data_IF_361629748255
#
_entry.id   IF_361629748255
#
_cell.length_a   1.000
_cell.length_b   1.000
_cell.length_c   1.000
_cell.angle_alpha   90.00
_cell.angle_beta   90.00
_cell.angle_gamma   90.00
#
_symmetry.space_group_name_H-M   'P 1'
#
loop_
_entity.id
_entity.type
_entity.pdbx_description
1 polymer ?
2 non-polymer ?
3 non-polymer ?
4 non-polymer ?
5 water ?
#
# COMPACT_ATOMS: atom_id res chain seq x y z
N UNK A 5 -4.04 -1.00 -25.75
CA UNK A 5 -3.45 -2.14 -26.44
C UNK A 5 -3.26 -3.32 -25.47
N UNK A 6 -3.61 -3.10 -24.20
CA UNK A 6 -3.52 -4.15 -23.18
C UNK A 6 -4.64 -5.14 -23.33
N UNK A 7 -4.42 -6.34 -22.82
CA UNK A 7 -5.40 -7.41 -22.95
C UNK A 7 -5.88 -7.84 -21.59
N UNK A 8 -7.18 -7.72 -21.35
CA UNK A 8 -7.76 -8.22 -20.11
C UNK A 8 -7.41 -9.69 -20.01
N UNK A 9 -6.91 -10.10 -18.84
CA UNK A 9 -6.49 -11.47 -18.64
C UNK A 9 -4.99 -11.65 -18.79
N UNK A 10 -4.33 -10.69 -19.42
CA UNK A 10 -2.89 -10.79 -19.59
C UNK A 10 -2.19 -9.81 -18.65
N UNK A 11 -2.15 -8.53 -19.01
CA UNK A 11 -1.42 -7.60 -18.17
C UNK A 11 -2.19 -7.24 -16.90
N UNK A 12 -3.51 -7.37 -16.94
CA UNK A 12 -4.35 -7.10 -15.77
C UNK A 12 -5.55 -8.03 -15.82
N UNK A 13 -6.22 -8.19 -14.69
CA UNK A 13 -7.50 -8.89 -14.65
C UNK A 13 -8.56 -7.97 -14.07
N UNK A 14 -9.80 -8.20 -14.46
CA UNK A 14 -10.93 -7.51 -13.87
C UNK A 14 -11.55 -8.43 -12.82
N UNK A 15 -11.74 -7.88 -11.63
CA UNK A 15 -12.38 -8.61 -10.54
C UNK A 15 -13.87 -8.76 -10.86
N UNK A 16 -14.35 -10.00 -10.84
CA UNK A 16 -15.75 -10.24 -11.14
C UNK A 16 -16.68 -9.63 -10.09
N UNK A 17 -16.18 -9.46 -8.87
CA UNK A 17 -16.91 -8.74 -7.82
C UNK A 17 -16.10 -7.53 -7.42
N UNK A 18 -16.37 -6.37 -8.05
CA UNK A 18 -15.60 -5.17 -7.69
C UNK A 18 -15.78 -4.82 -6.23
N UNK A 19 -14.73 -4.20 -5.69
CA UNK A 19 -14.59 -3.90 -4.29
C UNK A 19 -14.85 -2.39 -4.07
N UNK A 20 -15.57 -2.04 -3.00
CA UNK A 20 -15.76 -0.61 -2.73
C UNK A 20 -14.46 0.14 -2.56
N UNK A 21 -14.45 1.42 -2.88
CA UNK A 21 -13.24 2.23 -2.76
C UNK A 21 -13.26 3.06 -1.48
N UNK A 22 -12.09 3.47 -1.02
CA UNK A 22 -11.95 4.23 0.22
C UNK A 22 -12.57 5.63 0.14
N UNK A 23 -12.41 6.28 -1.02
CA UNK A 23 -12.90 7.64 -1.24
C UNK A 23 -13.85 7.67 -2.44
N UNK A 24 -15.12 7.42 -2.19
CA UNK A 24 -16.06 7.44 -3.31
C UNK A 24 -16.03 8.79 -4.03
N UNK A 25 -16.10 8.74 -5.35
CA UNK A 25 -16.03 9.92 -6.17
C UNK A 25 -14.67 10.16 -6.79
N UNK A 26 -13.64 9.50 -6.26
CA UNK A 26 -12.34 9.51 -6.90
C UNK A 26 -12.00 8.14 -7.42
N UNK A 27 -11.16 8.10 -8.45
CA UNK A 27 -10.66 6.85 -9.00
C UNK A 27 -9.55 6.40 -8.08
N UNK A 28 -9.75 5.24 -7.46
CA UNK A 28 -8.79 4.75 -6.47
C UNK A 28 -7.62 4.03 -7.17
N UNK A 29 -6.43 4.22 -6.64
CA UNK A 29 -5.28 3.39 -7.00
C UNK A 29 -4.68 2.89 -5.70
N UNK A 30 -4.67 1.58 -5.53
CA UNK A 30 -4.11 0.94 -4.34
C UNK A 30 -2.81 0.24 -4.71
N UNK A 31 -1.76 0.51 -3.94
CA UNK A 31 -0.57 -0.36 -3.96
C UNK A 31 -0.56 -1.19 -2.70
N UNK A 32 -0.66 -2.52 -2.86
CA UNK A 32 -0.48 -3.42 -1.74
C UNK A 32 1.01 -3.73 -1.65
N UNK A 33 1.54 -3.62 -0.43
CA UNK A 33 2.97 -3.69 -0.22
C UNK A 33 3.28 -4.25 1.15
N UNK A 34 4.55 -4.56 1.36
CA UNK A 34 5.07 -4.88 2.68
C UNK A 34 6.42 -4.16 2.78
N UNK A 35 6.66 -3.46 3.89
CA UNK A 35 7.92 -2.74 4.06
C UNK A 35 9.15 -3.63 3.88
N UNK A 36 9.03 -4.90 4.23
CA UNK A 36 10.17 -5.81 4.18
C UNK A 36 10.39 -6.49 2.85
N UNK A 37 9.53 -6.20 1.88
CA UNK A 37 9.59 -6.85 0.60
C UNK A 37 10.62 -6.16 -0.30
N UNK A 38 11.64 -6.91 -0.76
CA UNK A 38 12.68 -6.29 -1.57
C UNK A 38 12.17 -5.69 -2.88
N UNK A 39 11.21 -6.32 -3.53
CA UNK A 39 10.69 -5.79 -4.80
C UNK A 39 9.90 -4.50 -4.53
N UNK A 40 9.20 -4.45 -3.40
CA UNK A 40 8.47 -3.25 -3.00
C UNK A 40 9.44 -2.10 -2.82
N UNK A 41 10.54 -2.35 -2.11
CA UNK A 41 11.58 -1.36 -1.92
C UNK A 41 12.12 -0.87 -3.27
N UNK A 42 12.42 -1.81 -4.16
CA UNK A 42 12.98 -1.46 -5.47
C UNK A 42 12.00 -0.71 -6.37
N UNK A 43 10.70 -0.85 -6.11
CA UNK A 43 9.66 -0.19 -6.91
C UNK A 43 9.47 1.26 -6.48
N UNK A 44 9.85 1.56 -5.24
CA UNK A 44 9.62 2.90 -4.69
C UNK A 44 10.10 4.08 -5.55
N UNK A 45 11.30 3.99 -6.14
CA UNK A 45 11.76 5.15 -6.93
C UNK A 45 10.93 5.38 -8.18
N UNK A 46 10.15 4.38 -8.56
CA UNK A 46 9.29 4.50 -9.74
C UNK A 46 7.89 4.99 -9.33
N UNK A 47 7.29 4.34 -8.35
CA UNK A 47 5.90 4.65 -8.01
C UNK A 47 5.78 5.94 -7.21
N UNK A 48 6.77 6.26 -6.40
CA UNK A 48 6.65 7.48 -5.59
C UNK A 48 6.47 8.76 -6.41
N UNK A 49 7.38 9.05 -7.37
CA UNK A 49 7.19 10.29 -8.14
C UNK A 49 5.91 10.29 -8.98
N UNK A 50 5.55 9.14 -9.53
CA UNK A 50 4.31 8.98 -10.26
C UNK A 50 3.11 9.32 -9.38
N UNK A 51 3.12 8.81 -8.14
CA UNK A 51 1.98 9.02 -7.25
C UNK A 51 1.80 10.49 -6.89
N UNK A 52 2.88 11.24 -6.89
CA UNK A 52 2.83 12.65 -6.52
C UNK A 52 2.34 13.53 -7.66
N UNK A 53 2.26 12.97 -8.86
CA UNK A 53 1.84 13.72 -10.04
C UNK A 53 0.41 13.40 -10.48
N UNK A 54 -0.32 12.65 -9.65
CA UNK A 54 -1.68 12.24 -10.00
C UNK A 54 -2.66 13.40 -9.96
N UNK A 55 -3.67 13.37 -10.85
CA UNK A 55 -4.64 14.47 -10.88
C UNK A 55 -5.63 14.41 -9.74
N UNK A 56 -6.46 15.45 -9.65
CA UNK A 56 -7.29 15.68 -8.50
C UNK A 56 -8.43 14.66 -8.32
N UNK A 57 -8.76 13.95 -9.37
CA UNK A 57 -9.85 12.99 -9.30
C UNK A 57 -9.36 11.56 -9.06
N UNK A 58 -8.09 11.43 -8.68
CA UNK A 58 -7.50 10.15 -8.35
C UNK A 58 -7.06 10.13 -6.89
N UNK A 59 -7.27 9.00 -6.21
CA UNK A 59 -6.86 8.85 -4.83
C UNK A 59 -5.94 7.64 -4.72
N UNK A 60 -4.67 7.91 -4.45
CA UNK A 60 -3.66 6.87 -4.27
C UNK A 60 -3.59 6.46 -2.81
N UNK A 61 -3.65 5.15 -2.59
CA UNK A 61 -3.65 4.55 -1.26
C UNK A 61 -2.59 3.45 -1.24
N UNK A 62 -1.75 3.43 -0.22
CA UNK A 62 -0.97 2.25 0.10
C UNK A 62 -1.72 1.42 1.13
N UNK A 63 -1.73 0.12 0.91
CA UNK A 63 -2.40 -0.81 1.81
C UNK A 63 -1.41 -1.90 2.16
N UNK A 64 -1.14 -2.08 3.45
CA UNK A 64 -0.20 -3.16 3.78
C UNK A 64 -0.84 -4.51 3.55
N UNK A 65 -0.06 -5.46 3.03
CA UNK A 65 -0.52 -6.83 2.86
C UNK A 65 -0.29 -7.55 4.18
N UNK A 66 -1.38 -7.98 4.81
CA UNK A 66 -1.29 -8.56 6.15
C UNK A 66 -1.38 -10.06 5.99
N UNK A 67 -0.29 -10.64 5.52
CA UNK A 67 -0.24 -12.05 5.19
C UNK A 67 0.35 -12.91 6.31
N UNK A 68 0.45 -12.34 7.51
CA UNK A 68 0.87 -13.08 8.68
C UNK A 68 2.25 -12.74 9.20
N UNK A 69 2.50 -13.09 10.44
CA UNK A 69 3.82 -12.92 11.01
C UNK A 69 4.30 -11.48 10.92
N UNK A 70 5.54 -11.33 10.51
CA UNK A 70 6.18 -10.03 10.42
C UNK A 70 5.47 -9.10 9.43
N UNK A 71 4.77 -9.65 8.44
CA UNK A 71 4.01 -8.77 7.52
C UNK A 71 2.94 -8.01 8.32
N UNK A 72 2.35 -8.69 9.30
CA UNK A 72 1.28 -8.08 10.09
C UNK A 72 1.83 -7.02 11.05
N UNK A 73 2.97 -7.30 11.65
CA UNK A 73 3.66 -6.38 12.53
C UNK A 73 4.05 -5.10 11.78
N UNK A 74 4.70 -5.26 10.63
CA UNK A 74 5.08 -4.09 9.84
C UNK A 74 3.87 -3.37 9.28
N UNK A 75 2.82 -4.12 8.95
CA UNK A 75 1.58 -3.51 8.49
C UNK A 75 0.90 -2.70 9.58
N UNK A 76 0.96 -3.21 10.80
CA UNK A 76 0.37 -2.50 11.92
C UNK A 76 1.14 -1.19 12.19
N UNK A 77 2.46 -1.24 12.02
CA UNK A 77 3.28 -0.05 12.12
C UNK A 77 2.84 0.97 11.06
N UNK A 78 2.69 0.50 9.82
CA UNK A 78 2.23 1.37 8.74
C UNK A 78 0.91 2.06 9.10
N UNK A 79 -0.08 1.29 9.54
CA UNK A 79 -1.39 1.86 9.81
C UNK A 79 -1.33 2.82 10.97
N UNK A 80 -0.47 2.55 11.94
CA UNK A 80 -0.29 3.43 13.08
C UNK A 80 0.28 4.77 12.61
N UNK A 81 1.29 4.71 11.75
CA UNK A 81 1.89 5.94 11.21
C UNK A 81 0.90 6.75 10.36
N UNK A 82 0.08 6.05 9.58
CA UNK A 82 -0.96 6.74 8.79
C UNK A 82 -1.92 7.45 9.73
N UNK A 83 -2.34 6.76 10.78
CA UNK A 83 -3.31 7.32 11.73
C UNK A 83 -2.75 8.56 12.41
N UNK A 84 -1.45 8.52 12.70
CA UNK A 84 -0.77 9.65 13.33
C UNK A 84 -0.50 10.80 12.36
N UNK A 85 -0.68 10.56 11.08
CA UNK A 85 -0.45 11.57 10.06
C UNK A 85 1.01 11.81 9.76
N UNK A 86 1.83 10.79 10.01
CA UNK A 86 3.27 10.93 9.83
C UNK A 86 3.87 9.93 8.84
N UNK A 87 3.07 9.05 8.24
CA UNK A 87 3.67 7.99 7.43
C UNK A 87 4.44 8.56 6.24
N UNK A 88 3.86 9.56 5.57
CA UNK A 88 4.49 10.14 4.39
C UNK A 88 5.91 10.61 4.70
N UNK A 89 6.09 11.22 5.86
CA UNK A 89 7.37 11.83 6.18
C UNK A 89 8.46 10.83 6.63
N UNK A 90 8.07 9.63 7.05
CA UNK A 90 9.02 8.63 7.52
C UNK A 90 9.04 7.38 6.65
N UNK A 91 8.23 7.40 5.59
CA UNK A 91 8.07 6.25 4.68
C UNK A 91 9.43 5.76 4.16
N UNK A 92 10.19 6.66 3.56
CA UNK A 92 11.49 6.29 3.02
C UNK A 92 12.42 5.79 4.12
N UNK A 93 12.37 6.43 5.30
CA UNK A 93 13.26 6.05 6.40
C UNK A 93 13.01 4.64 6.89
N UNK A 94 11.74 4.25 6.95
CA UNK A 94 11.40 2.88 7.34
C UNK A 94 11.96 1.90 6.33
N UNK A 95 11.72 2.13 5.03
CA UNK A 95 12.30 1.25 4.01
C UNK A 95 13.82 1.16 4.16
N UNK A 96 14.47 2.31 4.35
CA UNK A 96 15.94 2.33 4.45
C UNK A 96 16.43 1.59 5.68
N UNK A 97 15.72 1.76 6.79
CA UNK A 97 16.09 1.11 8.04
C UNK A 97 16.08 -0.40 7.85
N UNK A 98 15.02 -0.90 7.24
CA UNK A 98 14.87 -2.33 7.05
C UNK A 98 15.85 -2.91 6.02
N UNK A 99 16.01 -2.23 4.88
CA UNK A 99 16.77 -2.81 3.78
C UNK A 99 18.25 -2.42 3.73
N UNK A 100 18.61 -1.25 4.24
CA UNK A 100 20.00 -0.81 4.23
C UNK A 100 20.65 -0.97 5.58
N UNK A 101 19.89 -0.70 6.64
CA UNK A 101 20.45 -0.69 7.99
C UNK A 101 20.24 -2.03 8.70
N UNK A 102 19.52 -2.94 8.06
CA UNK A 102 19.26 -4.27 8.62
C UNK A 102 18.51 -4.24 9.96
N UNK A 103 17.74 -3.18 10.20
CA UNK A 103 16.89 -3.12 11.37
C UNK A 103 15.64 -3.97 11.17
N UNK A 104 15.28 -4.72 12.19
CA UNK A 104 14.14 -5.64 12.07
C UNK A 104 12.78 -4.96 12.25
N UNK A 105 12.75 -3.93 13.09
CA UNK A 105 11.51 -3.23 13.47
C UNK A 105 10.39 -4.24 13.73
N UNK A 106 10.65 -5.16 14.65
CA UNK A 106 9.82 -6.35 14.80
C UNK A 106 8.95 -6.36 16.06
N UNK A 107 9.13 -5.37 16.94
CA UNK A 107 8.29 -5.21 18.11
C UNK A 107 7.92 -3.74 18.23
N UNK A 108 6.77 -3.45 18.87
CA UNK A 108 6.43 -2.02 18.97
C UNK A 108 7.48 -1.18 19.71
N UNK A 109 8.15 -1.79 20.68
CA UNK A 109 9.18 -1.09 21.42
C UNK A 109 10.35 -0.72 20.50
N UNK A 110 10.77 -1.66 19.66
CA UNK A 110 11.83 -1.37 18.70
C UNK A 110 11.39 -0.31 17.69
N UNK A 111 10.16 -0.44 17.21
CA UNK A 111 9.62 0.57 16.31
C UNK A 111 9.62 1.95 16.93
N UNK A 112 9.14 2.05 18.16
CA UNK A 112 9.01 3.35 18.81
C UNK A 112 10.36 4.01 18.98
N UNK A 113 11.34 3.22 19.39
CA UNK A 113 12.69 3.72 19.57
C UNK A 113 13.23 4.26 18.25
N UNK A 114 13.07 3.49 17.17
CA UNK A 114 13.56 3.94 15.87
C UNK A 114 12.82 5.20 15.42
N UNK A 115 11.50 5.16 15.51
CA UNK A 115 10.68 6.25 15.00
C UNK A 115 10.89 7.54 15.79
N UNK A 116 11.25 7.43 17.07
CA UNK A 116 11.53 8.63 17.86
C UNK A 116 12.73 9.37 17.25
N UNK A 117 13.66 8.61 16.70
CA UNK A 117 14.80 9.19 15.99
C UNK A 117 14.37 10.01 14.77
N UNK A 118 13.18 9.71 14.26
CA UNK A 118 12.61 10.47 13.15
C UNK A 118 11.55 11.49 13.58
N UNK A 119 11.45 11.72 14.89
CA UNK A 119 10.58 12.76 15.42
C UNK A 119 9.20 12.28 15.86
N UNK A 120 8.91 10.99 15.68
CA UNK A 120 7.59 10.46 16.01
C UNK A 120 7.42 10.29 17.53
N UNK A 121 6.35 10.89 18.06
CA UNK A 121 5.97 10.80 19.46
C UNK A 121 5.85 9.34 19.91
N UNK A 122 6.73 8.90 20.79
CA UNK A 122 6.81 7.49 21.20
C UNK A 122 5.56 7.02 21.93
N UNK A 123 5.10 7.82 22.89
CA UNK A 123 3.95 7.44 23.68
C UNK A 123 2.72 7.38 22.81
N UNK A 124 2.56 8.35 21.91
CA UNK A 124 1.41 8.33 21.00
C UNK A 124 1.51 7.16 20.02
N UNK A 125 2.71 6.86 19.53
CA UNK A 125 2.87 5.72 18.66
C UNK A 125 2.43 4.44 19.35
N UNK A 126 2.92 4.21 20.56
CA UNK A 126 2.59 2.97 21.25
C UNK A 126 1.10 2.88 21.59
N UNK A 127 0.50 3.99 22.00
CA UNK A 127 -0.92 4.02 22.34
C UNK A 127 -1.76 3.74 21.10
N UNK A 128 -1.35 4.32 19.99
CA UNK A 128 -2.10 4.15 18.75
C UNK A 128 -1.95 2.72 18.25
N UNK A 129 -0.72 2.22 18.30
CA UNK A 129 -0.41 0.88 17.80
C UNK A 129 -1.32 -0.16 18.42
N UNK A 130 -1.56 -0.01 19.72
CA UNK A 130 -2.36 -0.96 20.49
C UNK A 130 -3.85 -0.63 20.57
N UNK A 131 -4.28 0.38 19.83
CA UNK A 131 -5.64 0.91 19.94
C UNK A 131 -6.67 0.04 19.21
N UNK A 132 -7.91 0.11 19.68
CA UNK A 132 -8.98 -0.64 19.03
C UNK A 132 -9.19 -0.18 17.58
N UNK A 133 -8.94 1.10 17.30
CA UNK A 133 -9.16 1.60 15.95
C UNK A 133 -8.20 0.93 14.98
N UNK A 134 -6.96 0.76 15.43
CA UNK A 134 -5.97 0.09 14.59
C UNK A 134 -6.32 -1.39 14.40
N UNK A 135 -6.86 -2.03 15.43
CA UNK A 135 -7.35 -3.41 15.25
C UNK A 135 -8.40 -3.49 14.15
N UNK A 136 -9.30 -2.53 14.14
CA UNK A 136 -10.34 -2.49 13.12
C UNK A 136 -9.76 -2.31 11.74
N UNK A 137 -8.80 -1.40 11.63
CA UNK A 137 -8.16 -1.13 10.36
C UNK A 137 -7.39 -2.35 9.86
N UNK A 138 -6.75 -3.08 10.77
CA UNK A 138 -6.06 -4.31 10.38
C UNK A 138 -7.05 -5.31 9.78
N UNK A 139 -8.21 -5.47 10.41
CA UNK A 139 -9.20 -6.41 9.90
C UNK A 139 -9.72 -5.96 8.55
N UNK A 140 -9.97 -4.67 8.39
CA UNK A 140 -10.43 -4.14 7.11
C UNK A 140 -9.39 -4.39 6.02
N UNK A 141 -8.12 -4.15 6.32
CA UNK A 141 -7.06 -4.36 5.35
C UNK A 141 -6.95 -5.83 4.96
N UNK A 142 -7.17 -6.73 5.91
CA UNK A 142 -7.13 -8.17 5.63
C UNK A 142 -8.27 -8.54 4.67
N UNK A 143 -9.46 -8.03 4.99
CA UNK A 143 -10.63 -8.32 4.18
C UNK A 143 -10.50 -7.74 2.78
N UNK A 144 -9.92 -6.56 2.67
CA UNK A 144 -9.68 -5.99 1.35
C UNK A 144 -8.73 -6.84 0.51
N UNK A 145 -7.63 -7.28 1.10
CA UNK A 145 -6.68 -8.10 0.34
C UNK A 145 -7.35 -9.39 -0.11
N UNK A 146 -8.20 -9.96 0.74
CA UNK A 146 -8.92 -11.17 0.36
C UNK A 146 -9.84 -10.87 -0.81
N UNK A 147 -10.50 -9.72 -0.78
CA UNK A 147 -11.44 -9.36 -1.84
C UNK A 147 -10.72 -9.10 -3.17
N UNK A 148 -9.51 -8.56 -3.08
CA UNK A 148 -8.69 -8.35 -4.26
C UNK A 148 -8.03 -9.65 -4.75
N UNK A 149 -8.08 -10.67 -3.91
CA UNK A 149 -7.50 -11.99 -4.18
C UNK A 149 -6.01 -11.86 -4.47
N UNK A 150 -5.36 -11.03 -3.69
CA UNK A 150 -3.93 -10.77 -3.84
C UNK A 150 -3.12 -11.82 -3.10
N UNK A 151 -2.08 -12.31 -3.74
CA UNK A 151 -1.24 -13.37 -3.16
C UNK A 151 0.23 -13.00 -3.11
N UNK A 152 0.55 -11.76 -3.43
CA UNK A 152 1.93 -11.30 -3.38
C UNK A 152 1.99 -9.81 -3.58
N UNK A 153 3.18 -9.23 -3.43
CA UNK A 153 3.36 -7.79 -3.51
C UNK A 153 4.67 -7.50 -4.24
N UNK A 154 4.79 -6.30 -4.83
CA UNK A 154 3.72 -5.29 -4.88
C UNK A 154 2.63 -5.67 -5.89
N UNK A 155 1.39 -5.31 -5.55
CA UNK A 155 0.27 -5.52 -6.44
C UNK A 155 -0.56 -4.24 -6.47
N UNK A 156 -1.04 -3.90 -7.65
CA UNK A 156 -1.86 -2.70 -7.83
C UNK A 156 -3.30 -3.07 -8.05
N UNK A 157 -4.21 -2.25 -7.52
CA UNK A 157 -5.62 -2.40 -7.86
C UNK A 157 -6.14 -1.02 -8.22
N UNK A 158 -6.78 -0.90 -9.39
CA UNK A 158 -7.39 0.35 -9.80
C UNK A 158 -8.90 0.27 -9.66
N UNK A 159 -9.44 1.25 -8.94
CA UNK A 159 -10.85 1.47 -8.67
C UNK A 159 -11.62 0.25 -8.16
N UNK A 160 -10.95 -0.56 -7.34
CA UNK A 160 -11.54 -1.76 -6.79
C UNK A 160 -11.91 -2.81 -7.83
N UNK A 161 -11.38 -2.65 -9.04
CA UNK A 161 -11.86 -3.40 -10.21
C UNK A 161 -10.78 -4.14 -11.00
N UNK A 162 -9.59 -3.57 -11.10
CA UNK A 162 -8.54 -4.13 -11.96
C UNK A 162 -7.29 -4.40 -11.17
N UNK A 163 -6.81 -5.64 -11.24
CA UNK A 163 -5.64 -6.08 -10.49
C UNK A 163 -4.49 -6.42 -11.42
N UNK A 164 -3.29 -5.94 -11.08
CA UNK A 164 -2.11 -6.19 -11.90
C UNK A 164 -0.87 -6.05 -11.04
N UNK A 165 0.25 -6.58 -11.51
CA UNK A 165 1.50 -6.44 -10.79
C UNK A 165 2.66 -6.20 -11.75
N UNK A 166 3.87 -6.10 -11.20
CA UNK A 166 5.02 -5.74 -12.03
C UNK A 166 5.30 -6.82 -13.08
N UNK A 167 5.19 -8.08 -12.68
CA UNK A 167 5.38 -9.18 -13.61
C UNK A 167 4.37 -9.18 -14.74
N UNK A 168 3.11 -8.94 -14.41
CA UNK A 168 2.06 -9.00 -15.43
C UNK A 168 2.14 -7.81 -16.39
N UNK A 169 2.49 -6.65 -15.88
CA UNK A 169 2.60 -5.47 -16.72
C UNK A 169 3.88 -5.47 -17.57
N UNK A 170 4.94 -6.11 -17.06
CA UNK A 170 6.18 -6.22 -17.80
C UNK A 170 7.28 -5.28 -17.35
N UNK A 171 7.22 -4.81 -16.11
CA UNK A 171 8.26 -3.96 -15.56
C UNK A 171 7.68 -2.82 -14.77
N UNK A 172 8.52 -2.12 -13.99
CA UNK A 172 7.99 -1.06 -13.13
C UNK A 172 7.35 0.13 -13.91
N UNK A 173 8.04 0.66 -14.93
CA UNK A 173 7.46 1.78 -15.69
C UNK A 173 6.16 1.31 -16.37
N UNK A 174 6.19 0.09 -16.89
CA UNK A 174 5.04 -0.50 -17.57
C UNK A 174 3.82 -0.59 -16.64
N UNK A 175 4.07 -0.89 -15.38
CA UNK A 175 3.00 -1.03 -14.40
C UNK A 175 2.27 0.28 -14.24
N UNK A 176 3.00 1.39 -14.23
CA UNK A 176 2.39 2.70 -14.06
C UNK A 176 1.69 3.16 -15.33
N UNK A 177 2.25 2.83 -16.49
CA UNK A 177 1.59 3.15 -17.75
C UNK A 177 0.25 2.41 -17.81
N UNK A 178 0.25 1.17 -17.37
CA UNK A 178 -0.98 0.38 -17.28
C UNK A 178 -1.95 1.02 -16.28
N UNK A 179 -1.47 1.42 -15.12
CA UNK A 179 -2.33 2.13 -14.17
C UNK A 179 -2.98 3.35 -14.83
N UNK A 180 -2.18 4.15 -15.54
CA UNK A 180 -2.71 5.33 -16.22
C UNK A 180 -3.85 4.99 -17.19
N UNK A 181 -3.63 3.92 -17.95
CA UNK A 181 -4.61 3.46 -18.92
C UNK A 181 -5.92 3.08 -18.23
N UNK A 182 -5.82 2.34 -17.13
CA UNK A 182 -7.02 1.92 -16.40
C UNK A 182 -7.73 3.08 -15.69
N UNK A 183 -6.95 4.04 -15.19
CA UNK A 183 -7.54 5.26 -14.65
C UNK A 183 -8.35 5.95 -15.74
N UNK A 184 -7.79 6.10 -16.94
CA UNK A 184 -8.54 6.71 -18.06
C UNK A 184 -9.81 5.92 -18.40
N UNK A 185 -9.71 4.60 -18.35
CA UNK A 185 -10.86 3.76 -18.62
C UNK A 185 -11.98 4.10 -17.64
N UNK A 186 -11.62 4.26 -16.36
CA UNK A 186 -12.62 4.57 -15.35
C UNK A 186 -13.16 5.99 -15.45
N UNK A 187 -12.30 6.92 -15.82
CA UNK A 187 -12.72 8.31 -15.94
C UNK A 187 -13.75 8.45 -17.06
N UNK A 188 -13.63 7.64 -18.10
CA UNK A 188 -14.52 7.69 -19.25
C UNK A 188 -15.86 7.01 -19.00
N UNK A 189 -15.93 6.19 -17.97
CA UNK A 189 -17.15 5.45 -17.68
C UNK A 189 -18.28 6.36 -17.21
N UNK A 190 -19.49 5.98 -17.59
CA UNK A 190 -20.69 6.66 -17.15
C UNK A 190 -20.97 6.38 -15.68
N UNK A 191 -21.51 7.36 -14.97
CA UNK A 191 -21.92 7.16 -13.58
C UNK A 191 -23.19 7.92 -13.27
X LIG B 1 -9.99 0.34 4.80
X LIG B 1 -6.78 -0.19 6.68
X LIG B 1 -5.96 0.78 6.10
X LIG B 1 -8.08 -0.33 6.26
X LIG B 1 -6.46 1.59 5.09
X LIG B 1 -11.38 0.28 0.08
X LIG B 1 -8.33 2.30 3.60
X LIG B 1 -8.58 0.48 5.26
X LIG B 1 -7.78 1.45 4.68
X LIG B 1 -9.84 1.07 1.44
X LIG B 1 -9.03 0.29 -0.67
X LIG B 1 -11.95 0.70 1.21
X LIG B 1 -11.03 1.18 2.03
X LIG B 1 -10.03 0.53 0.20
X LIG B 1 -8.25 1.54 2.01
X LIG C 1 6.07 -11.72 -3.27
X LIG C 1 4.92 -11.45 -2.57
X LIG C 1 7.23 -11.79 -2.34
X LIG C 1 7.18 -12.94 -1.57
X LIG C 1 7.23 -10.56 -1.48
X LIG C 1 8.46 -10.42 -0.83
X LIG C 1 6.21 -11.00 -3.91
X LIG C 1 5.98 -12.57 -3.75
X LIG C 1 4.70 -12.16 -2.09
X LIG C 1 8.05 -11.80 -2.86
X LIG C 1 7.92 -13.02 -1.10
X LIG C 1 6.52 -10.65 -0.82
X LIG C 1 7.08 -9.78 -2.03
X LIG C 1 8.80 -9.63 -1.02
X LIG D 1 -2.08 -11.27 -13.27
X LIG D 1 -2.92 -11.24 -14.37
X LIG D 1 -2.69 -10.47 -12.17
X LIG D 1 -3.53 -11.29 -11.43
X LIG D 1 -1.60 -9.93 -11.30
X LIG D 1 -2.14 -9.27 -10.22
X LIG D 1 -1.24 -10.89 -13.52
X LIG D 1 -1.95 -12.19 -12.98
X LIG D 1 -2.80 -10.48 -14.81
X LIG D 1 -3.20 -9.73 -12.54
X LIG D 1 -3.07 -11.64 -10.76
X LIG D 1 -1.05 -9.31 -11.82
X LIG D 1 -1.05 -10.67 -10.99
X LIG D 1 -2.90 -8.90 -10.46
X LIG E 1 -13.86 -5.23 2.62
X LIG E 1 -14.27 -4.74 3.84
X LIG E 1 -15.05 -5.67 1.84
X LIG E 1 -15.89 -4.60 1.64
X LIG E 1 -14.61 -6.21 0.52
X LIG E 1 -15.71 -6.48 -0.27
X LIG E 1 -13.26 -5.99 2.76
X LIG E 1 -13.39 -4.54 2.13
X LIG E 1 -15.14 -4.56 3.81
X LIG E 1 -15.52 -6.36 2.33
X LIG E 1 -16.10 -4.53 0.78
X LIG E 1 -14.11 -7.03 0.66
X LIG E 1 -14.04 -5.55 0.08
X LIG E 1 -15.56 -7.21 -0.75
X LIG F 1 -13.24 10.48 -11.63
X LIG F 1 -13.28 11.55 -12.51
X LIG F 1 -14.60 10.04 -11.19
X LIG F 1 -15.48 10.00 -12.25
X LIG F 1 -14.45 8.68 -10.59
X LIG F 1 -15.69 8.07 -10.48
X LIG F 1 -12.71 10.72 -10.86
X LIG F 1 -12.80 9.74 -12.09
X LIG F 1 -13.94 12.09 -12.28
X LIG F 1 -14.93 10.65 -10.51
X LIG F 1 -15.18 9.44 -12.87
X LIG F 1 -14.04 8.75 -9.72
X LIG F 1 -13.90 8.14 -11.17
X LIG F 1 -15.66 7.46 -9.84
X LIG G 1 2.20 -13.95 -6.49
X LIG G 1 1.60 -12.70 -6.49
X LIG G 1 2.37 -11.69 -7.28
X LIG G 1 3.74 -11.62 -6.82
X LIG G 1 4.32 -12.94 -6.84
X LIG G 1 3.49 -13.85 -5.99
X LIG G 1 4.47 -10.67 -7.65
X LIG G 1 5.76 -11.24 -8.20
X LIG G 1 6.59 -9.95 -9.13
X LIG G 1 6.86 -8.80 -8.30
X LIG G 1 7.81 -10.47 -9.75
X LIG G 1 5.68 -9.40 -10.11
X LIG G 1 0.70 -12.79 -6.87
X LIG G 1 1.51 -12.39 -5.57
X LIG G 1 2.37 -11.95 -8.23
X LIG G 1 1.96 -10.82 -7.18
X LIG G 1 3.74 -11.33 -5.96
X LIG G 1 5.24 -12.91 -6.49
X LIG G 1 4.34 -13.28 -7.75
X LIG G 1 3.46 -13.50 -5.07
X LIG G 1 3.89 -14.74 -5.97
X LIG G 1 4.69 -9.89 -7.11
X LIG G 1 3.91 -10.39 -8.40
X LIG G 1 5.57 -11.99 -8.77
X LIG G 1 6.33 -11.53 -7.46
#
# INVERSE_FOLDING_TARGET
SNADDYTAGKEYVELSSPVPVSQPGKIEVVELFWYGCPHCYAFEPTIVPWSEKLPADVHFVRLPALFGGIWNVHGQMFLTLISMGVEHDVHNAVFEAIHKEHKKLATPEEMADFLAGKGVDKEKFLSTYNSFAIKGQMEKAKKLAMAYQVTGVPTMVVNGKYRFDIGSAGGPEETLKLADYLIEKERAAAKK
1YO CAA CAC CAD CAE CAF CAG CAH CAL CAM CAN NAB NAI NAJ NAO SAK
GOL C1 O1 C2 O2 C3 O3 H11 H12 HO1 H2 HO2 H31 H32 HO3
GOL C1 O1 C2 O2 C3 O3 H11 H12 HO1 H2 HO2 H31 H32 HO3
GOL C1 O1 C2 O2 C3 O3 H11 H12 HO1 H2 HO2 H31 H32 HO3
GOL C1 O1 C2 O2 C3 O3 H11 H12 HO1 H2 HO2 H31 H32 HO3
MES O1 C2 C3 N4 C5 C6 C7 C8 S O1S O2S O3S H21 H22 H31 H32 HN4 H51 H52 H61 H62 H71 H72 H81 H82
#
